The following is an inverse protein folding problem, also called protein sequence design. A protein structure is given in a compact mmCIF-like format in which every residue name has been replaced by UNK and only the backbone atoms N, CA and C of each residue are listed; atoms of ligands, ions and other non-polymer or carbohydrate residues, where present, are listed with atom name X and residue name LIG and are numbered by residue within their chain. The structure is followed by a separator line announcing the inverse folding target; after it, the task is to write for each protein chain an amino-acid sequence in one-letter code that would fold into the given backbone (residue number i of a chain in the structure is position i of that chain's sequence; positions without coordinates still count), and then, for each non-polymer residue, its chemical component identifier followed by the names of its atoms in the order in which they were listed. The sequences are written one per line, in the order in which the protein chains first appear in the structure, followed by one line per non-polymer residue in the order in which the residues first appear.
data_IF_614525354272
#
_entry.id   IF_614525354272
#
_cell.length_a   1.000
_cell.length_b   1.000
_cell.length_c   1.000
_cell.angle_alpha   90.00
_cell.angle_beta   90.00
_cell.angle_gamma   90.00
#
_symmetry.space_group_name_H-M   'P 1'
#
loop_
_entity.id
_entity.type
_entity.pdbx_description
1 polymer ?
#
# COMPACT_ATOMS: atom_id res chain seq x y z
N UNK A 1 -11.70 -10.03 13.50
CA UNK A 1 -10.88 -8.95 14.63
C UNK A 1 -9.67 -9.64 15.45
N UNK A 2 -8.56 -9.98 14.77
CA UNK A 2 -7.70 -10.02 15.95
C UNK A 2 -7.62 -9.40 17.26
N UNK A 3 -8.50 -9.84 18.18
CA UNK A 3 -8.28 -9.40 19.81
C UNK A 3 -6.70 -9.31 20.67
N UNK A 4 -5.79 -8.49 20.04
CA UNK A 4 -4.71 -8.51 20.32
C UNK A 4 -4.72 -7.44 21.70
N UNK A 5 -3.71 -8.69 22.53
CA UNK A 5 -3.85 -7.92 24.22
C UNK A 5 -3.37 -6.94 24.17
N UNK A 6 -4.03 -5.95 25.32
CA UNK A 6 -4.23 -4.61 24.87
C UNK A 6 -2.52 -4.14 25.59
N UNK A 7 -1.96 -3.33 24.29
CA UNK A 7 -0.87 -3.12 24.26
C UNK A 7 -1.00 -1.55 25.08
N UNK A 8 -0.43 -1.11 26.62
CA UNK A 8 -0.40 0.10 26.93
C UNK A 8 0.93 0.45 26.19
N UNK A 9 1.08 1.99 25.82
CA UNK A 9 2.03 3.10 25.56
C UNK A 9 3.34 3.25 27.01
N UNK A 10 4.30 3.32 26.80
CA UNK A 10 5.31 4.24 27.78
C UNK A 10 5.08 5.43 27.69
N UNK A 11 5.26 6.17 28.89
CA UNK A 11 5.25 7.48 28.70
C UNK A 11 5.99 7.65 27.51
N UNK A 12 6.93 7.74 26.71
CA UNK A 12 8.04 8.08 26.54
C UNK A 12 7.63 7.71 25.22
N UNK A 13 7.21 6.44 24.63
CA UNK A 13 5.68 6.13 23.67
C UNK A 13 5.03 7.04 22.78
N UNK A 14 4.44 7.55 24.19
CA UNK A 14 3.45 8.67 24.15
C UNK A 14 4.09 10.15 23.79
N UNK A 15 4.91 10.56 23.95
CA UNK A 15 5.24 11.38 23.58
C UNK A 15 6.16 11.63 22.43
N UNK A 16 6.71 10.53 21.59
CA UNK A 16 7.21 9.96 20.68
C UNK A 16 6.21 10.39 19.71
N UNK A 17 4.68 9.69 20.06
CA UNK A 17 3.67 9.10 18.78
C UNK A 17 2.64 10.68 19.06
N UNK A 18 3.18 11.58 19.87
CA UNK A 18 1.70 12.65 20.37
C UNK A 18 1.45 13.56 19.22
N UNK A 19 2.08 13.50 18.34
CA UNK A 19 1.37 13.99 16.62
C UNK A 19 0.80 13.12 16.06
N UNK A 20 1.06 11.98 16.23
CA UNK A 20 0.36 10.67 15.32
C UNK A 20 -0.83 10.48 15.91
N UNK A 21 -1.17 10.47 17.45
CA UNK A 21 -2.08 10.16 18.12
C UNK A 21 -3.12 11.04 18.10
N UNK A 22 -2.68 12.56 18.26
CA UNK A 22 -3.84 13.60 18.00
C UNK A 22 -4.55 13.28 16.10
N UNK A 23 -4.10 12.35 15.56
CA UNK A 23 -4.89 12.83 14.53
C UNK A 23 -5.36 11.02 14.10
N UNK A 24 -4.92 10.38 14.72
CA UNK A 24 -5.95 9.05 14.89
C UNK A 24 -6.16 8.18 16.11
N UNK A 25 -6.06 8.98 16.91
CA UNK A 25 -6.48 8.59 18.16
C UNK A 25 -5.40 7.49 18.97
N UNK A 26 -5.56 7.35 20.54
CA UNK A 26 -4.46 6.31 20.94
C UNK A 26 -4.72 4.79 20.52
N UNK A 27 -6.04 4.65 20.80
CA UNK A 27 -6.27 3.00 20.19
C UNK A 27 -6.15 2.90 18.85
N UNK A 28 -6.00 4.02 18.13
CA UNK A 28 -5.37 3.29 16.56
C UNK A 28 -4.11 3.28 16.91
N UNK A 29 -3.47 4.01 17.85
CA UNK A 29 -1.54 3.83 17.95
C UNK A 29 -1.15 2.68 18.64
N UNK A 30 -2.19 2.12 19.68
CA UNK A 30 -2.34 1.00 20.43
C UNK A 30 -2.27 -0.19 19.63
N UNK A 31 -3.48 -0.12 18.41
CA UNK A 31 -3.52 -1.18 17.28
C UNK A 31 -1.56 -1.73 16.44
N UNK A 32 -1.66 -0.44 15.77
CA UNK A 32 -0.53 0.18 15.19
C UNK A 32 0.15 -0.79 16.16
N UNK A 33 1.04 -0.39 17.04
CA UNK A 33 1.60 -1.25 17.82
C UNK A 33 1.75 -2.67 18.37
N UNK A 34 0.83 -3.39 18.13
CA UNK A 34 0.75 -4.35 17.67
C UNK A 34 1.33 -5.37 17.14
N UNK A 35 1.12 -4.71 15.55
CA UNK A 35 1.10 -4.70 14.34
C UNK A 35 2.10 -5.68 13.63
N UNK A 36 2.37 -6.89 13.02
CA UNK A 36 3.32 -7.24 12.26
C UNK A 36 2.84 -7.00 10.72
N UNK A 37 4.43 -6.42 10.64
CA UNK A 37 4.30 -6.00 8.62
C UNK A 37 5.47 -6.90 7.86
N UNK A 38 4.97 -7.47 6.95
CA UNK A 38 5.91 -8.36 5.88
C UNK A 38 6.03 -7.34 4.66
N UNK A 39 7.19 -6.39 4.39
CA UNK A 39 7.62 -5.97 3.30
C UNK A 39 8.54 -6.59 2.41
N UNK A 40 7.99 -6.79 1.05
CA UNK A 40 8.27 -7.65 0.36
C UNK A 40 8.93 -7.05 -0.84
N UNK A 41 10.00 -7.04 -1.09
CA UNK A 41 11.01 -6.21 -2.16
C UNK A 41 11.63 -4.74 -1.91
N UNK A 42 12.93 -5.00 -1.81
CA UNK A 42 13.62 -3.83 -1.12
C UNK A 42 14.41 -2.97 -2.06
N UNK A 43 12.79 -2.35 -2.87
CA UNK A 43 13.22 -1.67 -4.22
C UNK A 43 13.18 0.14 -3.76
N UNK A 44 13.28 1.13 -4.53
CA UNK A 44 12.86 2.50 -4.12
C UNK A 44 11.98 2.63 -3.32
N UNK A 45 10.40 1.97 -3.83
CA UNK A 45 9.23 1.71 -3.28
C UNK A 45 8.96 1.23 -2.05
N UNK A 46 9.77 0.28 -2.17
CA UNK A 46 9.90 -0.71 -0.75
C UNK A 46 10.92 -0.28 0.30
N UNK A 47 11.24 0.96 -0.29
CA UNK A 47 12.22 1.93 0.80
C UNK A 47 11.32 2.91 1.36
N UNK A 48 10.58 3.40 0.70
CA UNK A 48 9.65 4.53 1.21
C UNK A 48 8.49 3.95 2.18
N UNK A 49 7.88 2.78 1.58
CA UNK A 49 7.02 1.88 2.66
C UNK A 49 7.69 1.46 3.77
N UNK A 50 8.59 1.27 4.12
CA UNK A 50 9.38 0.80 5.34
C UNK A 50 9.48 1.36 5.97
N UNK A 51 10.25 3.10 5.82
CA UNK A 51 10.59 4.12 6.45
C UNK A 51 9.08 4.57 7.06
N UNK A 52 7.66 4.83 6.14
CA UNK A 52 6.69 5.32 6.53
C UNK A 52 6.37 3.97 7.66
N UNK A 53 6.42 2.68 7.45
CA UNK A 53 5.56 2.19 8.46
C UNK A 53 6.79 1.84 9.83
N UNK A 54 7.73 1.83 9.71
CA UNK A 54 8.94 2.23 10.75
C UNK A 54 8.26 3.35 11.36
N UNK A 55 8.12 4.53 11.30
CA UNK A 55 7.92 5.53 11.56
C UNK A 55 6.49 5.72 12.15
N UNK A 56 5.52 5.01 11.89
CA UNK A 56 4.63 4.77 12.25
C UNK A 56 4.23 4.23 13.73
N UNK A 57 5.48 3.18 13.86
CA UNK A 57 5.44 2.54 15.10
C UNK A 57 4.72 0.95 15.61
N UNK A 58 4.86 0.60 14.47
CA UNK A 58 4.55 -1.33 14.07
C UNK A 58 5.31 -1.86 15.51
N UNK A 59 4.57 -2.94 15.33
CA UNK A 59 5.72 -4.18 16.88
C UNK A 59 6.67 -4.32 16.16
N UNK A 60 6.31 -4.55 14.83
CA UNK A 60 7.87 -5.39 13.81
C UNK A 60 7.49 -5.05 12.38
N UNK A 61 8.45 -5.10 11.52
CA UNK A 61 8.68 -4.93 10.30
C UNK A 61 9.67 -5.94 9.99
N UNK A 62 9.66 -6.88 8.87
CA UNK A 62 10.14 -7.69 8.21
C UNK A 62 10.45 -7.25 6.82
N UNK A 63 11.60 -7.34 6.32
CA UNK A 63 12.33 -6.92 4.76
C UNK A 63 12.29 -8.25 4.12
N UNK A 64 11.70 -8.58 3.48
CA UNK A 64 12.04 -9.77 2.13
C UNK A 64 12.50 -9.65 0.97
N UNK A 65 13.99 -9.51 0.65
CA UNK A 65 14.28 -9.59 -0.72
C UNK A 65 15.74 -10.08 -1.15
N UNK A 66 15.55 -11.31 -2.17
CA UNK A 66 16.76 -12.12 -2.47
C UNK A 66 17.71 -11.13 -4.17
N UNK A 67 17.44 -10.02 -3.91
CA UNK A 67 18.19 -9.48 -4.89
C UNK A 67 19.44 -8.67 -4.51
N UNK A 68 20.63 -8.23 -5.26
CA UNK A 68 21.98 -7.87 -4.30
C UNK A 68 21.78 -6.27 -4.99
N UNK A 69 22.67 -5.69 -3.98
CA UNK A 69 22.84 -4.33 -4.59
C UNK A 69 23.06 -4.26 -5.54
N UNK A 70 22.73 -3.44 -6.42
CA UNK A 70 23.28 -3.02 -7.58
C UNK A 70 23.70 -1.16 -7.55
N UNK A 71 24.25 -0.79 -8.61
CA UNK A 71 24.57 0.69 -8.60
C UNK A 71 23.22 1.74 -9.14
N UNK A 72 22.12 0.93 -9.31
CA UNK A 72 20.80 1.69 -9.62
C UNK A 72 20.27 2.14 -8.28
N UNK A 73 20.20 1.13 -7.36
CA UNK A 73 19.60 1.01 -6.69
C UNK A 73 20.07 2.61 -5.34
N UNK A 74 21.08 3.03 -5.69
CA UNK A 74 21.80 4.30 -4.79
C UNK A 74 20.82 5.49 -5.17
N UNK A 75 20.33 5.17 -6.52
CA UNK A 75 19.18 6.40 -7.26
C UNK A 75 18.23 6.60 -6.39
N UNK A 76 17.21 5.80 -6.03
CA UNK A 76 16.22 5.43 -5.41
C UNK A 76 16.17 4.92 -4.23
N UNK A 77 17.12 4.02 -3.56
CA UNK A 77 17.12 3.40 -2.11
C UNK A 77 18.18 4.19 -0.65
N UNK A 78 17.51 4.80 -0.63
CA UNK A 78 18.22 5.99 0.41
C UNK A 78 18.72 5.19 1.85
N UNK A 79 18.18 3.71 1.91
CA UNK A 79 17.90 3.29 3.48
C UNK A 79 19.38 2.12 2.92
N UNK A 80 20.25 1.99 2.05
CA UNK A 80 21.41 1.18 1.45
C UNK A 80 22.44 1.98 1.69
N UNK A 81 23.42 1.52 1.89
CA UNK A 81 24.53 2.27 2.32
C UNK A 81 25.30 2.48 0.67
N UNK A 82 26.02 3.83 0.47
CA UNK A 82 26.65 3.21 -1.12
C UNK A 82 27.82 2.20 -1.27
N UNK A 83 28.43 1.62 -0.19
CA UNK A 83 29.51 0.83 -0.24
C UNK A 83 28.72 -0.59 0.28
N UNK A 84 27.71 -0.77 -0.52
CA UNK A 84 27.09 -2.14 0.04
C UNK A 84 26.32 -2.41 -1.19
N UNK A 85 27.69 -2.24 -2.15
CA UNK A 85 27.61 -2.61 -3.61
C UNK A 85 27.62 -4.22 -3.19
N UNK A 86 26.65 -5.10 -4.28
CA UNK A 86 27.54 -6.83 -3.96
C UNK A 86 26.51 -7.30 -2.79
N UNK A 87 26.16 -6.25 -1.42
CA UNK A 87 25.67 -7.57 -0.80
C UNK A 87 23.88 -7.75 -1.09
N UNK A 88 22.96 -8.37 -0.24
CA UNK A 88 21.98 -8.43 -0.19
C UNK A 88 20.92 -6.86 0.38
N UNK A 89 20.11 -6.64 -0.50
CA UNK A 89 19.32 -5.25 -0.45
C UNK A 89 18.61 -5.31 0.98
N UNK A 90 18.03 -6.37 1.60
CA UNK A 90 17.16 -6.39 2.62
C UNK A 90 18.24 -6.41 3.87
N UNK A 91 19.19 -6.74 3.75
CA UNK A 91 20.64 -6.65 4.76
C UNK A 91 21.00 -5.59 4.95
N UNK A 92 21.52 -4.93 3.50
CA UNK A 92 22.29 -3.64 3.28
C UNK A 92 21.26 -2.40 4.29
N UNK A 93 20.11 -2.70 3.99
CA UNK A 93 19.15 -1.76 4.51
C UNK A 93 18.77 -2.10 6.23
N UNK A 94 19.16 -2.87 6.55
CA UNK A 94 18.50 -2.88 7.93
C UNK A 94 19.25 -2.37 9.11
N UNK A 95 20.77 -1.70 9.22
CA UNK A 95 20.72 -0.58 10.05
C UNK A 95 20.22 1.06 10.07
N UNK A 96 20.11 1.67 8.66
CA UNK A 96 19.58 2.46 8.56
C UNK A 96 18.15 2.38 8.59
N UNK A 97 17.28 1.14 8.50
CA UNK A 97 15.97 1.04 8.78
C UNK A 97 15.78 0.98 10.01
N UNK A 98 16.49 -0.02 11.31
CA UNK A 98 16.36 0.28 12.52
C UNK A 98 16.49 1.28 13.26
N UNK A 99 17.21 2.41 12.92
CA UNK A 99 17.77 3.56 13.36
C UNK A 99 16.55 4.34 12.91
N UNK A 100 15.81 4.38 12.12
CA UNK A 100 14.73 5.19 11.62
C UNK A 100 13.91 5.15 13.10
N UNK A 101 13.52 3.96 14.00
CA UNK A 101 13.13 4.08 15.07
C UNK A 101 13.18 2.65 16.23
N UNK A 102 14.09 3.08 17.38
CA UNK A 102 14.66 1.66 18.24
C UNK A 102 13.35 1.11 18.73
N UNK A 103 12.35 1.55 18.35
CA UNK A 103 10.84 0.74 19.42
C UNK A 103 10.20 -0.49 18.39
N UNK A 104 10.59 -0.49 16.92
CA UNK A 104 10.06 -0.86 16.00
C UNK A 104 11.82 -2.17 15.72
N UNK A 105 10.82 -3.35 16.38
CA UNK A 105 11.67 -4.48 16.06
C UNK A 105 11.82 -5.02 14.22
N UNK A 106 13.07 -4.34 13.46
CA UNK A 106 13.51 -4.57 11.77
C UNK A 106 14.14 -6.11 11.94
N UNK A 107 13.56 -6.28 10.95
CA UNK A 107 14.45 -7.90 10.62
C UNK A 107 14.58 -7.96 8.80
N UNK A 108 15.43 -8.23 8.78
CA UNK A 108 15.94 -8.80 7.19
C UNK A 108 15.91 -10.26 6.49
N UNK A 109 15.54 -10.84 5.67
CA UNK A 109 15.26 -12.03 5.17
C UNK A 109 15.85 -11.90 3.52
N UNK A 110 17.17 -12.68 3.60
CA UNK A 110 18.05 -12.41 2.32
C UNK A 110 16.63 -13.84 1.33
N UNK A 111 15.99 -14.15 1.54
CA UNK A 111 15.50 -15.18 1.30
C UNK A 111 14.88 -14.58 -0.09
N UNK A 112 14.47 -15.81 -1.58
CA UNK A 112 13.56 -15.70 -2.52
C UNK A 112 11.84 -15.93 -1.94
N UNK A 113 10.88 -14.72 -2.76
CA UNK A 113 9.54 -15.47 -2.26
C UNK A 113 9.36 -16.35 -2.63
N UNK A 114 10.01 -17.37 -4.11
CA UNK A 114 9.08 -18.01 -4.62
C UNK A 114 10.13 -19.59 -3.65
N UNK A 115 10.67 -19.26 -2.95
CA UNK A 115 11.46 -20.43 -2.56
C UNK A 115 10.68 -20.29 -1.10
N UNK A 116 10.12 -19.81 -0.42
CA UNK A 116 8.97 -19.70 0.80
C UNK A 116 7.91 -20.66 1.13
N UNK A 117 8.08 -21.60 1.96
CA UNK A 117 6.94 -22.49 2.06
C UNK A 117 5.75 -21.03 2.49
N UNK A 118 4.21 -21.78 1.97
CA UNK A 118 3.14 -21.02 2.64
C UNK A 118 2.73 -20.47 3.40
N UNK A 119 3.74 -21.32 4.72
CA UNK A 119 3.38 -21.58 5.84
C UNK A 119 3.89 -20.07 6.45
N UNK A 120 5.18 -19.47 5.70
CA UNK A 120 6.14 -18.86 5.81
C UNK A 120 5.22 -16.94 5.94
N UNK A 121 3.79 -17.03 5.24
CA UNK A 121 3.54 -15.79 5.37
C UNK A 121 2.26 -15.75 6.37
N UNK A 122 2.16 -16.83 7.18
CA UNK A 122 0.93 -16.67 7.66
C UNK A 122 1.12 -16.13 9.38
N UNK A 123 1.85 -16.13 9.74
CA UNK A 123 2.46 -15.05 11.14
C UNK A 123 2.39 -13.06 11.22
N UNK A 124 2.00 -12.78 9.99
CA UNK A 124 2.07 -11.32 9.89
C UNK A 124 0.68 -10.79 9.65
N UNK A 125 0.42 -9.93 9.91
CA UNK A 125 -1.07 -8.91 9.71
C UNK A 125 -1.14 -8.29 8.77
N UNK A 126 -0.15 -7.35 8.23
CA UNK A 126 -0.18 -7.03 7.05
C UNK A 126 1.10 -7.43 6.31
N UNK A 127 0.39 -7.99 5.02
CA UNK A 127 1.84 -7.95 3.68
C UNK A 127 1.81 -7.29 2.63
N UNK A 128 2.80 -6.30 2.21
CA UNK A 128 3.15 -5.04 1.14
C UNK A 128 3.77 -6.30 0.53
N UNK A 129 3.78 -5.79 -1.01
CA UNK A 129 4.33 -6.61 -2.31
C UNK A 129 4.78 -5.25 -3.22
N UNK A 130 6.19 -5.45 -3.32
CA UNK A 130 6.68 -4.46 -4.92
C UNK A 130 7.79 -5.31 -5.47
N UNK A 131 7.60 -4.81 -6.66
CA UNK A 131 8.59 -5.64 -7.36
C UNK A 131 8.97 -7.16 -7.82
N UNK A 132 7.30 -7.92 -7.83
CA UNK A 132 7.57 -9.34 -7.63
C UNK A 132 6.86 -9.59 -8.84
N UNK A 133 6.82 -10.86 -9.76
CA UNK A 133 5.90 -11.47 -10.80
C UNK A 133 4.68 -11.25 -10.34
N UNK A 134 3.26 -11.10 -11.15
CA UNK A 134 2.11 -11.78 -11.10
C UNK A 134 1.59 -12.86 -10.35
N UNK A 135 2.31 -13.51 -11.04
CA UNK A 135 1.86 -15.74 -10.15
C UNK A 135 2.40 -15.79 -8.96
N UNK A 136 3.33 -15.03 -8.06
CA UNK A 136 3.70 -14.54 -6.71
C UNK A 136 2.78 -13.92 -6.17
N UNK A 137 2.54 -12.68 -6.74
CA UNK A 137 1.55 -11.22 -6.23
C UNK A 137 -0.26 -12.58 -5.91
N UNK A 138 -0.91 -13.20 -7.32
CA UNK A 138 -1.72 -14.04 -6.95
C UNK A 138 -1.30 -15.03 -5.67
N UNK A 139 -0.28 -15.95 -5.77
CA UNK A 139 -0.52 -16.68 -4.36
C UNK A 139 -0.22 -16.60 -3.47
N UNK A 140 0.37 -15.54 -3.38
CA UNK A 140 0.21 -14.17 -1.39
C UNK A 140 -0.99 -13.83 -1.71
N UNK A 141 -1.92 -13.12 -2.51
CA UNK A 141 -3.04 -12.84 -2.01
C UNK A 141 -4.17 -14.23 -1.59
N UNK A 142 -3.59 -14.95 -2.12
CA UNK A 142 -4.28 -16.27 -2.42
C UNK A 142 -4.37 -16.85 -0.60
N UNK A 143 -2.91 -16.81 -0.07
CA UNK A 143 -2.62 -17.09 1.05
C UNK A 143 -2.81 -16.44 2.19
N UNK A 144 -3.11 -14.55 1.88
CA UNK A 144 -3.61 -13.88 2.81
C UNK A 144 -4.78 -13.86 3.08
N UNK A 145 -6.14 -14.23 1.86
CA UNK A 145 -7.14 -14.45 1.90
C UNK A 145 -7.63 -15.50 2.99
N UNK A 146 -7.31 -16.76 2.78
CA UNK A 146 -7.28 -17.91 3.70
C UNK A 146 -7.04 -17.68 5.21
N UNK A 147 -6.05 -16.64 4.97
CA UNK A 147 -5.54 -16.55 6.87
C UNK A 147 -6.33 -15.14 7.53
N UNK A 148 -7.28 -14.69 6.66
CA UNK A 148 -8.01 -13.15 6.97
C UNK A 148 -6.31 -12.10 7.82
N UNK A 149 -5.36 -12.41 6.29
CA UNK A 149 -4.16 -11.16 6.44
C UNK A 149 -4.57 -10.11 5.42
N UNK A 150 -3.86 -8.89 5.84
CA UNK A 150 -4.27 -7.72 5.25
C UNK A 150 -3.06 -8.01 4.15
N UNK A 151 -3.54 -7.69 2.53
CA UNK A 151 -2.57 -7.77 1.59
C UNK A 151 -2.44 -6.17 0.61
N UNK A 152 -1.53 -5.75 0.54
CA UNK A 152 -1.18 -4.54 -0.55
C UNK A 152 -0.44 -4.94 -0.92
N UNK A 153 -0.15 -4.42 -3.04
CA UNK A 153 0.49 -4.38 -3.52
C UNK A 153 0.44 -3.26 -4.50
N UNK A 154 2.13 -2.94 -4.76
CA UNK A 154 2.39 -1.34 -5.46
C UNK A 154 3.30 -1.72 -6.11
N UNK A 155 3.76 -1.17 -7.48
CA UNK A 155 4.75 -0.58 -8.05
C UNK A 155 5.23 0.55 -8.87
N UNK A 156 6.26 1.38 -9.31
CA UNK A 156 6.20 2.70 -9.90
C UNK A 156 7.00 2.01 -11.22
N UNK A 157 6.49 2.77 -12.07
CA UNK A 157 7.04 2.43 -13.58
C UNK A 157 7.17 4.03 -14.60
N UNK A 158 9.00 4.80 -14.13
CA UNK A 158 8.88 6.09 -14.72
C UNK A 158 8.28 6.78 -14.24
N UNK A 159 7.27 7.68 -14.53
CA UNK A 159 6.41 8.45 -13.73
C UNK A 159 4.23 8.12 -13.27
N UNK A 160 4.10 6.57 -13.90
CA UNK A 160 3.44 6.21 -13.41
C UNK A 160 2.94 5.00 -11.86
N UNK A 161 2.62 5.51 -11.36
CA UNK A 161 2.40 4.30 -9.77
C UNK A 161 1.47 3.89 -10.20
N UNK A 162 0.53 1.92 -9.32
CA UNK A 162 -0.25 1.93 -8.64
C UNK A 162 0.08 1.24 -7.30
N UNK A 163 -1.38 1.87 -6.76
CA UNK A 163 -1.15 0.62 -5.37
C UNK A 163 -2.99 -0.09 -5.64
N UNK A 164 -2.74 -1.61 -5.11
CA UNK A 164 -4.13 -2.63 -5.06
C UNK A 164 -4.23 -2.63 -3.50
N UNK A 165 -5.30 -3.06 -2.72
CA UNK A 165 -5.06 -2.85 -1.90
C UNK A 165 -6.35 -4.59 -1.38
N UNK A 166 -6.16 -5.48 -0.71
CA UNK A 166 -7.58 -6.49 0.10
C UNK A 166 -6.94 -6.35 0.92
N UNK A 167 -8.44 -5.97 1.82
CA UNK A 167 -8.96 -6.13 3.14
C UNK A 167 -9.91 -6.89 3.44
N UNK A 168 -9.96 -7.56 2.43
CA UNK A 168 -11.36 -8.13 2.34
C UNK A 168 -12.30 -7.80 3.30
N UNK A 169 -13.39 -8.69 3.88
CA UNK A 169 -14.50 -7.59 4.83
C UNK A 169 -13.83 -6.89 5.57
N UNK A 170 -13.60 -5.72 5.33
CA UNK A 170 -13.13 -4.87 6.45
C UNK A 170 -13.58 -4.13 7.29
N UNK A 171 -14.02 -3.67 8.03
CA UNK A 171 -14.79 -3.23 9.49
C UNK A 171 -14.05 -1.56 10.07
N UNK A 172 -14.19 -0.53 9.81
CA UNK A 172 -13.75 0.56 10.11
C UNK A 172 -14.37 1.44 10.56
N UNK A 173 -13.32 2.38 11.65
CA UNK A 173 -14.42 3.67 12.01
C UNK A 173 -14.24 4.84 11.50
N UNK A 174 -14.99 5.49 10.54
CA UNK A 174 -15.24 6.76 10.16
C UNK A 174 -15.44 8.18 11.32
N UNK A 175 -14.58 9.21 11.23
CA UNK A 175 -15.20 9.75 11.72
C UNK A 175 -16.09 11.05 10.90
N UNK A 176 -17.28 11.22 10.93
CA UNK A 176 -17.74 12.23 9.90
C UNK A 176 -18.49 13.37 10.59
N UNK A 177 -17.99 14.45 10.03
CA UNK A 177 -18.50 15.75 10.78
C UNK A 177 -20.28 16.25 10.33
N UNK A 178 -20.76 16.25 10.83
CA UNK A 178 -22.13 16.70 10.91
C UNK A 178 -22.70 18.23 11.58
N UNK A 179 -23.03 19.13 10.09
CA UNK A 179 -23.64 20.39 10.32
C UNK A 179 -24.82 20.66 11.33
N UNK A 180 -24.38 20.79 12.72
CA UNK A 180 -25.58 20.70 13.19
C UNK A 180 -26.01 22.46 13.98
N UNK A 181 -27.28 23.02 13.21
CA UNK A 181 -27.70 23.98 13.23
C UNK A 181 -28.09 24.47 15.04
N UNK A 182 -27.39 25.14 15.63
CA UNK A 182 -27.63 25.19 17.11
C UNK A 182 -28.65 26.99 17.29
N UNK A 183 -30.04 26.88 17.78
CA UNK A 183 -30.42 27.97 17.84
C UNK A 183 -30.24 28.77 18.65
N UNK A 184 -29.43 30.20 18.37
CA UNK A 184 -28.99 31.43 19.12
C UNK A 184 -30.50 32.18 19.90
N UNK A 185 -30.50 31.74 21.32
CA UNK A 185 -31.40 32.30 22.38
C UNK A 185 -30.58 33.65 22.80
N UNK A 186 -31.57 34.72 21.98
CA UNK A 186 -31.59 36.14 22.86
C UNK A 186 -32.65 35.89 23.63
N UNK A 187 -32.00 36.82 24.65
CA UNK A 187 -32.55 37.07 25.84
C UNK A 187 -33.86 37.59 25.84
N UNK A 188 -35.28 37.51 26.00
CA UNK A 188 -36.50 38.20 25.83
C UNK A 188 -37.33 37.85 24.08
N UNK A 189 -36.46 36.48 23.45
CA UNK A 189 -37.80 36.55 22.11
C UNK A 189 -38.09 35.27 22.59
N UNK A 190 -39.31 34.84 21.85
CA UNK A 190 -40.24 33.84 22.16
C UNK A 190 -39.86 33.08 21.50
N UNK A 191 -39.24 33.17 20.12
CA UNK A 191 -38.85 32.16 19.02
C UNK A 191 -37.41 32.47 18.73
N UNK A 192 -36.44 31.53 18.15
CA UNK A 192 -35.01 31.86 17.80
C UNK A 192 -35.07 32.05 16.61
N UNK A 193 -34.59 33.35 15.98
CA UNK A 193 -34.62 34.21 14.80
C UNK A 193 -33.40 33.71 14.28
N UNK A 194 -31.90 33.51 14.60
CA UNK A 194 -30.93 32.85 14.03
C UNK A 194 -30.40 31.63 14.69
N UNK A 195 -29.72 30.99 13.68
CA UNK A 195 -29.07 29.58 13.98
C UNK A 195 -27.66 29.60 13.40
N UNK A 196 -26.48 29.18 14.63
CA UNK A 196 -25.43 28.70 14.29
C UNK A 196 -24.82 27.77 13.76
N UNK A 197 -24.42 27.43 13.09
CA UNK A 197 -23.64 26.42 12.14
C UNK A 197 -22.78 25.61 13.04
N UNK A 198 -22.94 24.79 13.68
CA UNK A 198 -21.14 24.22 14.99
C UNK A 198 -21.59 22.69 13.77
N UNK A 199 -19.91 22.16 13.42
CA UNK A 199 -19.80 21.13 13.27
C UNK A 199 -19.72 20.08 14.86
N UNK A 200 -20.60 19.14 14.56
CA UNK A 200 -20.20 17.93 15.38
C UNK A 200 -20.06 16.91 15.06
N UNK A 201 -18.59 15.87 15.55
CA UNK A 201 -17.91 15.02 15.32
C UNK A 201 -18.88 13.89 15.59
N UNK A 202 -19.19 12.95 14.73
CA UNK A 202 -19.74 11.14 15.30
C UNK A 202 -19.06 10.28 14.53
N UNK A 203 -18.32 9.46 15.47
CA UNK A 203 -17.94 8.07 14.94
C UNK A 203 -18.94 6.91 14.37
N UNK A 204 -18.81 6.87 12.72
CA UNK A 204 -20.13 5.76 12.55
C UNK A 204 -18.97 4.18 11.88
N UNK A 205 -19.15 3.64 12.34
CA UNK A 205 -18.88 2.00 11.85
C UNK A 205 -19.13 1.67 10.58
N UNK A 206 -18.31 1.13 9.94
CA UNK A 206 -18.62 0.83 8.04
C UNK A 206 -17.81 -0.11 8.08
N UNK A 207 -18.62 -1.19 7.05
CA UNK A 207 -17.99 -1.96 6.18
C UNK A 207 -17.60 -2.26 4.83
N UNK A 208 -16.69 -2.77 4.21
CA UNK A 208 -16.10 -2.10 2.87
C UNK A 208 -15.99 -4.14 2.27
N UNK A 209 -16.08 -4.68 1.66
CA UNK A 209 -15.48 -5.91 0.96
C UNK A 209 -14.70 -5.23 -0.23
N UNK A 210 -13.66 -6.29 -0.35
CA UNK A 210 -12.66 -5.95 -1.46
C UNK A 210 -12.34 -7.27 -2.27
N UNK A 211 -12.25 -7.00 -3.60
CA UNK A 211 -12.13 -8.15 -4.60
C UNK A 211 -11.02 -8.82 -4.25
N UNK A 212 -10.74 -10.08 -5.41
CA UNK A 212 -9.32 -10.51 -5.13
C UNK A 212 -8.13 -10.05 -5.99
N UNK A 213 -7.61 -9.60 -5.82
CA UNK A 213 -5.94 -9.58 -7.09
C UNK A 213 -6.23 -10.06 -8.06
N UNK A 214 -6.51 -11.45 -8.12
CA UNK A 214 -6.75 -11.87 -9.90
C UNK A 214 -8.29 -11.41 -9.97
N UNK A 215 -9.33 -11.22 -9.52
CA UNK A 215 -10.82 -11.14 -9.81
C UNK A 215 -10.46 -9.45 -10.42
N UNK A 216 -9.56 -8.66 -9.66
CA UNK A 216 -9.47 -7.02 -10.07
C UNK A 216 -8.41 -6.87 -11.54
N UNK A 217 -7.77 -7.90 -11.86
CA UNK A 217 -6.97 -7.79 -13.00
C UNK A 217 -7.55 -8.80 -14.17
N UNK A 218 -8.43 -9.81 -14.07
CA UNK A 218 -9.00 -9.99 -14.81
C UNK A 218 -10.65 -10.12 -15.29
N UNK A 219 -10.81 -8.46 -15.21
CA UNK A 219 -12.33 -8.36 -15.81
C UNK A 219 -12.67 -8.45 -16.79
N UNK A 220 -13.35 -8.97 -17.23
CA UNK A 220 -14.43 -9.34 -18.89
C UNK A 220 -15.16 -8.25 -19.56
N UNK A 221 -14.29 -7.21 -19.94
CA UNK A 221 -14.62 -5.96 -21.05
C UNK A 221 -15.91 -6.34 -21.53
N UNK A 222 -15.67 -7.56 -22.17
CA UNK A 222 -17.13 -8.14 -22.86
C UNK A 222 -18.52 -8.33 -22.52
N UNK A 223 -18.40 -8.32 -21.03
CA UNK A 223 -19.94 -8.00 -20.64
C UNK A 223 -20.49 -6.81 -20.52
N UNK A 224 -21.66 -7.03 -20.85
CA UNK A 224 -23.03 -5.39 -20.13
C UNK A 224 -22.25 -4.95 -19.10
N UNK A 225 -22.22 -5.68 -18.55
CA UNK A 225 -22.12 -4.94 -17.38
C UNK A 225 -20.95 -3.84 -16.80
N UNK A 226 -19.97 -4.07 -17.25
CA UNK A 226 -18.26 -3.59 -17.50
C UNK A 226 -18.37 -2.72 -19.08
N UNK A 227 -18.93 -2.90 -20.32
CA UNK A 227 -18.93 -1.71 -21.13
C UNK A 227 -19.04 -0.39 -21.11
N UNK A 228 -20.11 -0.30 -19.93
CA UNK A 228 -20.80 0.97 -19.57
C UNK A 228 -19.50 2.21 -19.04
N UNK A 229 -19.10 1.31 -18.31
CA UNK A 229 -17.73 1.69 -17.30
C UNK A 229 -16.53 2.22 -18.06
N UNK A 230 -16.27 1.68 -19.19
CA UNK A 230 -14.70 1.21 -19.88
C UNK A 230 -14.57 2.83 -19.83
N UNK A 231 -15.65 3.98 -20.68
CA UNK A 231 -15.21 5.06 -21.26
C UNK A 231 -15.05 5.80 -19.52
N UNK A 232 -15.57 5.63 -18.23
CA UNK A 232 -14.82 5.92 -17.26
C UNK A 232 -13.54 5.99 -16.69
N UNK A 233 -12.69 4.54 -16.59
CA UNK A 233 -12.11 3.72 -16.21
C UNK A 233 -10.90 5.00 -16.76
N UNK A 234 -9.90 5.20 -15.35
CA UNK A 234 -8.22 5.55 -15.98
C UNK A 234 -7.57 4.73 -16.85
N UNK A 235 -7.12 5.21 -17.72
CA UNK A 235 -6.40 4.76 -18.46
C UNK A 235 -4.72 3.59 -18.41
N UNK A 236 -4.53 4.41 -16.93
CA UNK A 236 -3.74 3.73 -16.38
C UNK A 236 -3.89 2.13 -15.87
N UNK A 237 -4.96 2.05 -15.54
CA UNK A 237 -5.54 0.27 -15.65
C UNK A 237 -4.95 0.16 -16.59
N UNK A 238 -4.99 0.06 -18.09
CA UNK A 238 -4.57 -0.48 -19.04
C UNK A 238 -3.42 -0.31 -19.34
N UNK A 239 -2.56 0.40 -18.69
CA UNK A 239 -1.15 0.51 -18.57
C UNK A 239 -0.33 -0.63 -17.63
N UNK A 240 -0.75 -0.66 -16.33
CA UNK A 240 -1.21 -2.13 -15.48
C UNK A 240 -1.06 -3.45 -16.24
N UNK A 241 -2.26 -3.22 -17.38
CA UNK A 241 -2.63 -4.22 -17.48
C UNK A 241 -1.61 -4.70 -18.86
N UNK A 242 -1.31 -3.49 -19.87
CA UNK A 242 -0.36 -3.90 -20.55
C UNK A 242 0.67 -4.62 -20.42
N UNK A 243 1.59 -4.03 -19.34
CA UNK A 243 2.47 -5.25 -18.66
C UNK A 243 1.76 -6.44 -18.78
N UNK A 244 0.93 -6.79 -18.23
CA UNK A 244 0.58 -8.54 -18.24
C UNK A 244 1.08 -9.00 -19.64
N UNK A 245 0.72 -7.90 -20.60
CA UNK A 245 0.82 -8.55 -21.99
C UNK A 245 2.42 -8.77 -22.35
N UNK A 246 2.79 -7.36 -22.66
CA UNK A 246 4.08 -7.29 -22.94
C UNK A 246 5.20 -8.01 -22.18
N UNK A 247 5.22 -7.87 -20.77
CA UNK A 247 5.86 -8.57 -19.58
C UNK A 247 5.69 -9.75 -19.99
N UNK A 248 4.80 -10.98 -19.80
CA UNK A 248 4.60 -11.92 -20.21
C UNK A 248 5.69 -12.48 -21.64
N UNK A 249 5.85 -11.30 -22.28
CA UNK A 249 6.67 -11.69 -23.87
C UNK A 249 7.99 -11.54 -23.14
N UNK A 250 8.38 -10.37 -22.32
CA UNK A 250 9.86 -10.08 -21.65
C UNK A 250 10.36 -10.81 -20.04
N UNK A 251 9.56 -11.16 -19.43
CA UNK A 251 10.29 -11.78 -18.35
C UNK A 251 9.96 -13.36 -18.11
N UNK A 252 9.32 -13.44 -19.55
CA UNK A 252 9.94 -15.27 -19.82
C UNK A 252 11.18 -15.10 -20.16
N UNK A 253 11.79 -14.46 -20.35
CA UNK A 253 13.53 -14.44 -20.86
C UNK A 253 13.92 -13.46 -19.81
N UNK A 254 13.86 -12.72 -19.12
CA UNK A 254 14.29 -11.37 -17.91
C UNK A 254 14.07 -11.43 -17.32
N UNK A 255 14.61 -11.64 -16.04
CA UNK A 255 13.87 -10.70 -14.99
C UNK A 255 14.63 -9.05 -14.66
N UNK A 256 13.77 -8.48 -15.21
CA UNK A 256 14.33 -6.99 -14.95
C UNK A 256 13.17 -6.17 -15.82
N UNK A 257 12.87 -4.90 -15.27
CA UNK A 257 11.53 -3.78 -15.98
C UNK A 257 12.65 -2.85 -16.89
N UNK A 258 11.74 -2.34 -17.58
CA UNK A 258 11.94 -1.51 -18.89
C UNK A 258 13.09 -1.19 -18.31
N UNK A 259 14.48 -0.99 -18.82
CA UNK A 259 15.76 -0.32 -19.23
C UNK A 259 15.58 0.63 -19.45
N UNK A 260 16.04 2.04 -19.64
CA UNK A 260 17.01 3.06 -20.38
C UNK A 260 17.74 2.20 -20.86
N UNK A 261 18.58 1.51 -20.66
CA UNK A 261 20.10 0.84 -21.20
C UNK A 261 19.74 0.19 -21.92
N UNK A 262 18.42 -0.57 -22.65
CA UNK A 262 18.11 -1.34 -23.22
C UNK A 262 17.87 -0.78 -24.55
N UNK A 263 17.91 0.62 -24.67
CA UNK A 263 17.70 1.45 -26.26
C UNK A 263 19.02 1.53 -26.74
N UNK A 264 19.84 0.33 -27.26
CA UNK A 264 20.92 0.33 -28.10
C UNK A 264 20.64 0.36 -29.59
N UNK A 265 21.89 1.73 -30.04
CA UNK A 265 21.56 2.53 -31.12
C UNK A 265 21.56 2.13 -32.35
N UNK A 266 21.61 0.39 -32.87
CA UNK A 266 21.25 -0.16 -33.60
C UNK A 266 20.48 -1.26 -34.00
N UNK A 267 19.54 -1.17 -33.09
CA UNK A 267 18.01 -2.30 -33.67
C UNK A 267 16.80 -1.24 -33.26
N UNK A 268 16.59 -1.60 -34.62
CA UNK A 268 14.98 -0.99 -34.97
C UNK A 268 13.75 -1.24 -33.39
N UNK A 269 13.52 -0.81 -32.97
CA UNK A 269 12.69 -1.34 -31.64
C UNK A 269 11.14 -1.33 -32.44
N UNK A 270 10.61 -2.87 -32.48
CA UNK A 270 9.35 -2.90 -32.34
C UNK A 270 8.51 -2.33 -32.38
N UNK A 271 7.40 -1.93 -33.37
CA UNK A 271 6.49 -0.67 -33.18
C UNK A 271 5.85 -0.43 -32.24
N UNK A 272 5.84 -1.01 -30.86
CA UNK A 272 5.38 -0.57 -29.64
C UNK A 272 6.43 0.13 -28.37
N UNK A 273 7.70 0.78 -28.76
CA UNK A 273 8.00 1.70 -28.23
C UNK A 273 7.66 3.16 -28.34
N UNK A 274 6.69 3.69 -27.81
CA UNK A 274 6.53 4.90 -28.44
C UNK A 274 6.43 5.30 -26.61
N UNK A 275 7.26 5.86 -26.51
CA UNK A 275 7.40 6.88 -25.39
C UNK A 275 7.12 7.88 -25.78
N UNK A 276 5.95 8.68 -25.34
CA UNK A 276 5.54 10.10 -26.16
C UNK A 276 6.41 10.79 -25.10
N UNK A 277 7.15 11.57 -25.20
CA UNK A 277 7.35 13.07 -24.61
C UNK A 277 6.13 14.03 -24.71
N UNK A 278 5.67 14.35 -23.45
CA UNK A 278 4.50 15.20 -23.28
C UNK A 278 3.39 15.38 -22.19
N UNK A 279 3.13 15.21 -21.17
CA UNK A 279 2.28 15.58 -19.88
C UNK A 279 2.65 15.88 -18.83
N UNK A 280 2.37 16.84 -18.64
CA UNK A 280 2.87 17.14 -17.12
C UNK A 280 1.03 17.04 -15.89
N UNK A 281 1.62 16.40 -15.39
CA UNK A 281 0.96 16.36 -13.38
C UNK A 281 1.33 15.54 -13.29
N UNK A 282 0.85 15.28 -11.96
CA UNK A 282 0.82 14.32 -10.81
C UNK A 282 -0.31 13.09 -10.95
N UNK A 283 0.29 12.05 -10.37
CA UNK A 283 -0.47 11.43 -9.68
C UNK A 283 -0.42 9.91 -9.17
N UNK A 284 -0.13 9.52 -7.83
CA UNK A 284 -0.33 8.33 -7.85
C UNK A 284 -1.72 7.85 -7.90
N UNK A 285 -1.84 6.57 -8.72
CA UNK A 285 -3.59 6.27 -8.82
C UNK A 285 -3.60 5.10 -7.95
N UNK A 286 -4.62 5.67 -6.50
CA UNK A 286 -5.07 4.16 -5.71
C UNK A 286 -6.28 3.69 -6.84
N UNK A 287 -6.47 2.87 -7.40
CA UNK A 287 -7.42 2.38 -7.99
C UNK A 287 -8.19 0.56 -7.58
N UNK A 288 -9.34 1.05 -7.41
CA UNK A 288 -9.42 -0.49 -7.09
C UNK A 288 -10.95 -0.57 -8.16
N UNK A 289 -10.74 -1.38 -9.28
CA UNK A 289 -11.83 -1.95 -10.52
C UNK A 289 -13.21 -2.13 -9.83
N UNK A 290 -13.38 -2.91 -8.64
CA UNK A 290 -14.16 -2.82 -7.99
C UNK A 290 -14.83 -1.94 -7.32
N UNK A 291 -15.48 -0.81 -7.61
CA UNK A 291 -15.95 0.48 -6.43
C UNK A 291 -16.73 -0.83 -5.49
N UNK A 292 -16.66 -0.67 -4.21
CA UNK A 292 -16.63 -1.57 -2.94
C UNK A 292 -17.65 -2.20 -3.18
N UNK A 293 -17.38 -3.35 -3.42
CA UNK A 293 -18.95 -4.57 -3.89
C UNK A 293 -20.13 -4.20 -3.17
N UNK A 294 -20.24 -3.99 -1.73
CA UNK A 294 -21.22 -3.17 -1.31
C UNK A 294 -20.90 -2.48 0.00
N UNK A 295 -20.89 -1.13 0.19
CA UNK A 295 -20.53 -0.06 1.47
C UNK A 295 -21.80 -0.40 2.69
N UNK A 296 -21.81 -0.85 3.87
CA UNK A 296 -22.78 -1.07 4.34
C UNK A 296 -22.48 -0.53 5.37
N UNK A 297 -23.30 0.34 5.97
CA UNK A 297 -23.67 1.29 7.46
C UNK A 297 -23.68 -0.32 8.77
N UNK A 298 -23.21 0.13 9.53
CA UNK A 298 -23.80 -0.94 11.03
C UNK A 298 -23.64 0.44 11.74
N UNK A 299 -25.52 -0.13 11.72
CA UNK A 299 -26.15 -0.23 12.99
C UNK A 299 -25.34 -0.09 15.02
#
# INVERSE_FOLDING_TARGET
MVVNAAVELTEDEEELYDRQIRLWGLESQKRLRAARVLVVGMNGLGAEVVKDVILSGVKSLTMLDDSVVSELDHHSQFLIPVEAIGKNRAEASLERAQALNPLVSVTADPGSVTSKPDEYFVPWEVIVVTGINSAQIIRINTICRQNSIMFFVGDVFGLFGYSFNDLQSHEFVEEITIPVKKPIVTPGAERATKFRLESVSTTRKRRIEFPSYDDAMEVDFSSEEHLPKLSKMDPSYFIMKGRFFCFCFFTSDRRRSCSPITLDSNSIPPASCACYPGLYIDNIVTWNPHTPLKRTDLN
#
